data_IF_710547480140
#
_entry.id   IF_710547480140
#
_cell.length_a   1.000
_cell.length_b   1.000
_cell.length_c   1.000
_cell.angle_alpha   90.00
_cell.angle_beta   90.00
_cell.angle_gamma   90.00
#
_symmetry.space_group_name_H-M   'P 1'
#
loop_
_entity.id
_entity.type
_entity.pdbx_description
1 polymer ?
#
# COMPACT_ATOMS: atom_id res chain seq x y z
N UNK A 1 14.75 -7.01 1.73
CA UNK A 1 15.42 -7.78 2.85
C UNK A 1 15.46 -7.27 4.77
N UNK A 2 15.60 -6.36 5.30
CA UNK A 2 16.21 -6.14 6.53
C UNK A 2 14.21 -5.20 7.21
N UNK A 3 13.73 -5.17 6.14
CA UNK A 3 12.51 -4.88 6.73
C UNK A 3 11.36 -5.83 5.91
N UNK A 4 11.47 -6.77 5.70
CA UNK A 4 10.75 -7.74 4.48
C UNK A 4 9.88 -8.49 5.92
N UNK A 5 10.38 -9.10 6.44
CA UNK A 5 9.78 -9.73 7.58
C UNK A 5 9.05 -9.06 8.25
N UNK A 6 9.02 -7.41 8.47
CA UNK A 6 8.07 -6.96 9.45
C UNK A 6 6.77 -6.61 9.05
N UNK A 7 7.30 -6.39 7.31
CA UNK A 7 6.51 -5.71 6.20
C UNK A 7 5.11 -7.05 5.70
N UNK A 8 5.68 -8.43 5.93
CA UNK A 8 5.45 -9.45 5.20
C UNK A 8 3.97 -9.26 6.94
N UNK A 9 4.76 -9.44 8.19
CA UNK A 9 3.95 -9.84 9.31
C UNK A 9 2.74 -8.88 9.59
N UNK A 10 3.44 -7.57 9.54
CA UNK A 10 2.25 -6.32 9.63
C UNK A 10 0.79 -6.82 7.92
N UNK A 11 1.21 -7.32 6.74
CA UNK A 11 0.08 -7.43 6.07
C UNK A 11 -0.41 -8.97 6.88
N UNK A 12 0.00 -9.38 6.74
CA UNK A 12 -0.71 -11.09 8.05
C UNK A 12 -1.89 -10.09 8.63
N UNK A 13 -1.34 -9.79 9.85
CA UNK A 13 -2.34 -8.52 10.36
C UNK A 13 -3.84 -7.69 10.12
N UNK A 14 -3.08 -7.31 8.92
CA UNK A 14 -4.29 -6.55 8.09
C UNK A 14 -5.19 -6.91 7.48
N UNK A 15 -4.94 -8.61 6.63
CA UNK A 15 -5.33 -9.24 5.64
C UNK A 15 -7.05 -9.78 6.69
N UNK A 16 -6.67 -10.05 8.14
CA UNK A 16 -8.06 -10.22 9.23
C UNK A 16 -8.82 -9.82 9.31
N UNK A 17 -8.55 -8.33 9.13
CA UNK A 17 -9.65 -7.44 8.85
C UNK A 17 -10.43 -7.20 7.59
N UNK A 18 -9.37 -7.20 6.34
CA UNK A 18 -10.04 -6.87 4.97
C UNK A 18 -9.50 -8.30 4.62
N UNK A 19 -10.10 -9.70 4.48
CA UNK A 19 -9.66 -10.84 4.06
C UNK A 19 -9.68 -10.82 2.40
N UNK A 20 -10.11 -10.12 2.08
CA UNK A 20 -10.31 -9.31 0.24
C UNK A 20 -9.59 -7.98 -0.54
N UNK A 21 -8.15 -8.03 0.50
CA UNK A 21 -7.06 -7.26 0.46
C UNK A 21 -5.97 -7.95 -0.90
N UNK A 22 -5.88 -7.05 -1.97
CA UNK A 22 -4.96 -6.92 -2.99
C UNK A 22 -3.79 -6.55 -2.37
N UNK A 23 -3.06 -7.74 -1.91
CA UNK A 23 -1.93 -7.52 -1.61
C UNK A 23 -0.81 -7.11 -2.88
N UNK A 24 -0.83 -7.70 -4.34
CA UNK A 24 -0.15 -7.10 -4.93
C UNK A 24 -0.30 -5.66 -5.64
N UNK A 25 -1.77 -5.07 -5.33
CA UNK A 25 -2.21 -3.76 -5.32
C UNK A 25 -1.37 -3.15 -4.40
N UNK A 26 -1.64 -3.21 -3.51
CA UNK A 26 -0.48 -2.87 -1.67
C UNK A 26 0.59 -2.71 -2.07
N UNK A 27 1.52 -3.93 -2.79
CA UNK A 27 3.09 -3.88 -3.19
C UNK A 27 3.11 -2.44 -4.41
N UNK A 28 2.02 -2.18 -5.10
CA UNK A 28 2.23 -1.22 -5.89
C UNK A 28 2.15 0.18 -5.37
N UNK A 29 1.64 0.24 -4.33
CA UNK A 29 1.42 1.68 -3.31
C UNK A 29 3.15 2.02 -2.85
N UNK A 30 3.36 2.84 -3.90
CA UNK A 30 5.10 4.28 -3.64
C UNK A 30 4.43 4.93 -2.86
N UNK A 31 5.14 5.30 -2.43
CA UNK A 31 5.24 6.39 -1.34
C UNK A 31 4.86 7.48 -2.02
N UNK A 32 5.48 8.09 -3.21
CA UNK A 32 4.49 9.17 -4.50
C UNK A 32 3.04 8.58 -4.38
N UNK A 33 2.53 8.20 -4.46
CA UNK A 33 1.65 7.67 -5.43
C UNK A 33 -0.09 7.72 -3.51
N UNK A 34 -1.02 7.99 -4.13
CA UNK A 34 -2.23 8.53 -3.13
C UNK A 34 -3.22 7.54 -3.53
N UNK A 35 -4.14 7.18 -3.03
CA UNK A 35 -5.39 6.06 -3.36
C UNK A 35 -6.79 7.31 -4.08
N UNK A 36 -7.10 7.47 -4.89
CA UNK A 36 -8.28 8.46 -4.83
C UNK A 36 -9.17 7.08 -5.75
N UNK A 37 -10.60 7.13 -5.58
CA UNK A 37 -11.57 6.33 -6.15
C UNK A 37 -11.07 4.65 -6.14
N UNK A 38 -10.27 4.09 -5.37
CA UNK A 38 -9.80 3.07 -5.41
C UNK A 38 -8.83 3.00 -6.43
N UNK A 39 -8.14 3.83 -7.11
CA UNK A 39 -6.84 3.83 -7.75
C UNK A 39 -5.60 4.42 -7.55
N UNK A 40 -4.53 3.98 -7.61
CA UNK A 40 -3.37 4.71 -7.52
C UNK A 40 -2.92 5.69 -8.72
N UNK A 41 -3.01 6.52 -8.15
CA UNK A 41 -2.58 8.04 -8.74
C UNK A 41 -1.15 8.82 -8.34
N UNK A 42 -0.32 9.46 -9.09
CA UNK A 42 0.66 9.86 -8.95
C UNK A 42 0.07 11.37 -8.15
N UNK A 43 1.07 11.17 -6.54
CA UNK A 43 1.20 12.20 -5.62
C UNK A 43 1.90 13.57 -6.22
N UNK A 44 0.77 14.34 -7.10
CA UNK A 44 1.63 15.50 -7.41
C UNK A 44 2.17 16.67 -6.11
N UNK A 45 2.32 16.93 -5.35
CA UNK A 45 2.51 17.86 -4.16
C UNK A 45 1.86 19.23 -5.08
N UNK A 46 1.38 20.10 -4.45
CA UNK A 46 0.70 21.47 -4.88
C UNK A 46 2.03 21.82 -5.38
N UNK A 47 2.44 23.00 -6.72
CA UNK A 47 3.25 23.63 -6.83
C UNK A 47 3.31 24.93 -5.28
N UNK A 48 4.83 25.31 -5.33
CA UNK A 48 4.75 26.51 -4.18
C UNK A 48 4.20 27.66 -4.79
#
# INVERSE_FOLDING_TARGET
AQYEEGFLFALEQVKVLFSDLDEQRLGEADAMKKIEDGKLIDDVPPAE
#
